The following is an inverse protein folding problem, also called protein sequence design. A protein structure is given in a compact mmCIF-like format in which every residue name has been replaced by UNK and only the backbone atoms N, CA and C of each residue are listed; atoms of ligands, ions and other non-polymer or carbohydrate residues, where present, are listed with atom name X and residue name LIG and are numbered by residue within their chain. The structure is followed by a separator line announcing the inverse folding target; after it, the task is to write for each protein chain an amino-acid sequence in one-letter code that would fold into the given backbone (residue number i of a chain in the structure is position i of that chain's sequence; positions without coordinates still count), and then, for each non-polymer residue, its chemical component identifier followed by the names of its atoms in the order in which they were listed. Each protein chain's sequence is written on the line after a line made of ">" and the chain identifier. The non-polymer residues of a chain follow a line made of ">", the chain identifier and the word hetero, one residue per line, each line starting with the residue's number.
data_IF_193066466016
#
_entry.id   IF_193066466016
#
_cell.length_a   1.000
_cell.length_b   1.000
_cell.length_c   1.000
_cell.angle_alpha   90.00
_cell.angle_beta   90.00
_cell.angle_gamma   90.00
#
_symmetry.space_group_name_H-M   'P 1'
#
loop_
_entity.id
_entity.type
_entity.pdbx_description
1 polymer ?
#
# COMPACT_ATOMS: atom_id res chain seq x y z
N UNK A 1 -6.19 46.18 -23.20
CA UNK A 1 -6.69 44.41 -22.80
C UNK A 1 -6.13 43.53 -22.60
N UNK A 2 -7.15 43.40 -20.98
CA UNK A 2 -6.09 42.43 -20.25
C UNK A 2 -6.73 41.00 -20.46
N UNK A 3 -6.40 39.83 -21.09
CA UNK A 3 -6.81 39.12 -21.80
C UNK A 3 -7.30 37.96 -20.35
N UNK A 4 -8.77 37.40 -20.38
CA UNK A 4 -8.45 36.67 -19.32
C UNK A 4 -8.38 35.24 -19.20
N UNK A 5 -8.64 34.74 -20.49
CA UNK A 5 -7.79 33.61 -20.76
C UNK A 5 -6.59 32.85 -20.36
N UNK A 6 -5.36 34.31 -20.06
CA UNK A 6 -4.05 33.76 -19.84
C UNK A 6 -3.86 33.72 -18.37
N UNK A 7 -5.01 34.36 -17.65
CA UNK A 7 -4.94 34.47 -15.95
C UNK A 7 -5.41 32.86 -16.03
N UNK A 8 -6.38 32.15 -16.46
CA UNK A 8 -7.13 31.10 -16.46
C UNK A 8 -6.08 30.16 -16.70
N UNK A 9 -5.14 29.93 -17.70
CA UNK A 9 -3.92 29.12 -18.15
C UNK A 9 -2.88 28.89 -17.07
N UNK A 10 -2.77 29.96 -16.46
CA UNK A 10 -1.75 30.61 -15.60
C UNK A 10 -2.13 29.88 -14.10
N UNK A 11 -3.19 29.83 -13.70
CA UNK A 11 -4.04 29.23 -12.45
C UNK A 11 -4.06 27.89 -12.68
N UNK A 12 -4.35 27.13 -13.89
CA UNK A 12 -4.43 25.93 -14.56
C UNK A 12 -2.64 25.40 -14.57
N UNK A 13 -1.90 26.28 -14.48
CA UNK A 13 -0.33 25.58 -14.72
C UNK A 13 -0.22 25.28 -13.21
N UNK A 14 -0.38 26.25 -12.76
CA UNK A 14 0.15 26.21 -10.98
C UNK A 14 -0.26 25.30 -10.21
N UNK A 15 -1.79 25.22 -10.57
CA UNK A 15 -2.33 23.66 -9.62
C UNK A 15 -2.13 22.42 -10.40
N UNK A 16 -1.33 22.21 -11.62
CA UNK A 16 -1.14 20.94 -12.02
C UNK A 16 0.09 21.06 -11.44
N UNK A 17 1.19 21.91 -11.58
CA UNK A 17 2.39 21.89 -10.30
C UNK A 17 2.31 21.46 -8.90
N UNK A 18 1.01 22.37 -8.44
CA UNK A 18 1.15 22.01 -6.98
C UNK A 18 0.20 20.36 -6.63
N UNK A 19 -0.01 19.79 -7.40
CA UNK A 19 -0.64 18.01 -7.65
C UNK A 19 0.56 17.69 -7.96
N UNK A 20 1.55 17.70 -8.92
CA UNK A 20 2.53 17.17 -9.08
C UNK A 20 3.60 17.41 -7.61
N UNK A 21 3.94 18.45 -7.12
CA UNK A 21 4.16 18.22 -5.35
C UNK A 21 3.81 17.84 -4.24
N UNK A 22 2.70 17.26 -4.61
CA UNK A 22 1.56 16.48 -3.42
C UNK A 22 1.45 15.41 -4.15
N UNK A 23 1.94 14.47 -4.93
CA UNK A 23 2.04 13.47 -5.44
C UNK A 23 3.52 12.90 -5.19
N UNK A 24 4.46 13.91 -5.18
CA UNK A 24 5.56 13.87 -4.49
C UNK A 24 5.94 13.45 -3.10
N UNK A 25 5.23 13.90 -2.48
CA UNK A 25 4.88 13.82 -1.08
C UNK A 25 4.40 12.52 -0.81
N UNK A 26 3.14 12.07 -1.47
CA UNK A 26 2.78 10.77 -1.19
C UNK A 26 3.67 9.71 -1.11
N UNK A 27 3.89 9.96 -2.36
CA UNK A 27 5.47 8.49 -2.90
C UNK A 27 6.26 8.73 -1.82
N UNK A 28 7.09 9.70 -1.58
CA UNK A 28 8.07 9.65 -0.19
C UNK A 28 7.15 8.93 0.56
N UNK A 29 6.47 9.48 0.96
CA UNK A 29 5.54 8.83 2.53
C UNK A 29 5.67 7.09 2.01
N UNK A 30 5.04 6.55 1.05
CA UNK A 30 4.82 5.17 0.69
C UNK A 30 5.94 4.62 0.83
N UNK A 31 7.04 5.29 0.73
CA UNK A 31 8.17 4.63 -0.29
C UNK A 31 8.83 4.37 1.47
N UNK A 32 8.94 5.27 2.38
CA UNK A 32 9.45 5.41 3.61
C UNK A 32 9.14 5.78 4.79
N UNK A 33 7.64 5.17 4.52
CA UNK A 33 7.15 4.96 6.12
C UNK A 33 7.30 4.51 7.06
N UNK A 34 8.39 3.84 7.18
CA UNK A 34 9.01 3.14 8.56
C UNK A 34 10.46 4.11 8.89
N UNK A 35 10.34 5.42 8.11
CA UNK A 35 12.04 6.43 8.88
C UNK A 35 11.16 7.28 10.32
N UNK A 36 11.32 7.54 10.45
CA UNK A 36 11.14 8.99 11.29
C UNK A 36 10.73 10.30 10.30
N UNK A 37 9.66 9.80 9.65
CA UNK A 37 9.09 10.96 9.03
C UNK A 37 8.21 11.57 9.75
N UNK A 38 9.00 13.17 9.38
CA UNK A 38 7.96 14.48 10.19
C UNK A 38 7.46 15.17 8.98
N UNK A 39 6.32 15.96 9.18
CA UNK A 39 5.87 16.75 7.87
C UNK A 39 6.55 17.91 7.82
N UNK A 40 7.31 18.24 8.63
CA UNK A 40 8.10 19.55 8.14
C UNK A 40 9.76 19.23 7.32
N UNK A 41 9.88 17.83 7.23
CA UNK A 41 10.78 16.98 6.31
C UNK A 41 10.27 17.05 5.16
N UNK A 42 8.97 16.62 5.14
CA UNK A 42 8.11 16.49 3.41
C UNK A 42 7.63 17.92 2.92
N UNK A 43 7.27 18.80 3.79
CA UNK A 43 7.70 20.00 3.27
C UNK A 43 8.27 20.58 2.85
N UNK A 44 9.75 20.47 3.52
CA UNK A 44 11.05 21.27 2.66
C UNK A 44 11.21 20.92 1.57
N UNK A 45 11.16 19.82 1.26
CA UNK A 45 11.24 18.81 -0.53
C UNK A 45 10.88 19.50 -1.06
N UNK A 46 9.68 20.34 -1.03
CA UNK A 46 8.63 20.68 -1.97
C UNK A 46 8.64 22.26 -1.75
N UNK A 47 8.99 22.86 -1.27
CA UNK A 47 9.51 24.54 -0.97
C UNK A 47 8.15 24.47 -0.23
N UNK A 48 7.48 24.27 0.43
CA UNK A 48 6.38 24.37 1.44
C UNK A 48 6.71 24.59 3.03
N UNK A 49 5.54 25.82 3.43
CA UNK A 49 5.41 25.69 5.18
C UNK A 49 4.59 24.29 5.33
N UNK A 50 4.89 23.67 6.82
CA UNK A 50 4.02 22.77 7.20
C UNK A 50 2.52 22.44 7.09
N UNK A 51 1.97 23.94 7.52
CA UNK A 51 0.83 24.20 7.38
C UNK A 51 -0.03 24.15 6.31
N UNK A 52 1.27 25.20 5.06
CA UNK A 52 0.38 24.71 3.95
C UNK A 52 0.58 23.67 2.90
N UNK A 53 1.45 22.68 3.08
CA UNK A 53 1.58 21.42 2.97
C UNK A 53 0.22 21.01 3.55
N UNK A 54 0.10 20.46 4.64
CA UNK A 54 -0.91 20.11 5.11
C UNK A 54 -2.62 19.89 4.96
N UNK A 55 -2.89 21.53 4.45
CA UNK A 55 -4.13 22.05 3.97
C UNK A 55 -4.21 21.76 2.46
N UNK A 56 -3.15 21.06 1.71
CA UNK A 56 -3.14 20.95 0.15
C UNK A 56 -3.15 19.56 0.45
N UNK A 57 -2.20 19.24 1.43
CA UNK A 57 -2.64 17.64 1.05
C UNK A 57 -4.40 17.24 1.50
N UNK A 58 -4.47 17.42 3.00
CA UNK A 58 -5.74 17.45 2.59
C UNK A 58 -7.36 17.55 2.22
N UNK A 59 -6.66 19.09 0.99
CA UNK A 59 -7.48 19.21 -0.57
C UNK A 59 -7.64 18.23 -1.40
N UNK A 60 -6.51 17.67 -1.90
CA UNK A 60 -6.40 16.66 -2.62
C UNK A 60 -6.16 15.43 -2.41
N UNK A 61 -6.06 14.63 -0.87
CA UNK A 61 -5.89 13.38 -0.56
C UNK A 61 -7.19 12.70 0.38
N UNK A 62 -7.91 13.95 0.74
CA UNK A 62 -8.82 14.28 1.85
C UNK A 62 -8.09 13.51 3.45
N UNK A 63 -6.72 13.86 3.76
CA UNK A 63 -6.63 14.15 4.58
C UNK A 63 -5.35 14.47 5.06
N UNK A 64 -4.78 14.70 6.15
CA UNK A 64 -3.39 15.40 6.37
C UNK A 64 -2.14 14.41 6.13
N UNK A 65 -1.33 14.89 5.60
CA UNK A 65 0.27 13.94 5.38
C UNK A 65 0.60 12.99 7.01
N UNK A 66 0.50 13.75 8.00
CA UNK A 66 0.30 12.80 9.29
C UNK A 66 -0.64 11.97 9.20
N UNK A 67 -1.84 11.76 9.23
CA UNK A 67 -2.72 10.91 9.18
C UNK A 67 -2.80 10.00 7.82
N UNK A 68 -2.32 10.60 6.90
CA UNK A 68 -1.71 9.03 5.48
C UNK A 68 -0.65 8.47 5.92
N UNK A 69 0.28 8.81 6.59
CA UNK A 69 1.59 8.09 7.26
C UNK A 69 1.17 7.44 8.26
N UNK A 70 0.48 7.62 9.27
CA UNK A 70 -0.50 6.23 10.19
C UNK A 70 -0.85 5.72 9.45
N UNK A 71 -1.99 5.24 8.24
CA UNK A 71 -2.52 4.50 7.81
C UNK A 71 -1.41 3.63 6.89
N UNK A 72 -0.64 4.03 6.28
CA UNK A 72 0.54 3.33 5.75
C UNK A 72 0.67 2.64 6.46
N UNK A 73 1.71 3.25 7.74
CA UNK A 73 2.06 2.42 9.16
C UNK A 73 1.08 1.28 9.36
N UNK A 74 -0.14 1.73 10.08
CA UNK A 74 -1.17 0.46 10.08
C UNK A 74 -1.46 -0.54 9.42
N UNK A 75 -1.23 -0.20 8.41
CA UNK A 75 -1.79 -1.17 6.69
C UNK A 75 -1.10 -2.54 6.95
N UNK A 76 0.87 -1.81 7.37
CA UNK A 76 1.87 -2.55 7.15
C UNK A 76 2.26 -3.14 8.69
N UNK A 77 1.65 -2.80 9.82
CA UNK A 77 1.36 -3.67 10.41
C UNK A 77 0.59 -4.90 11.31
N UNK A 78 -0.44 -4.57 10.12
CA UNK A 78 -1.59 -5.79 10.38
C UNK A 78 -1.07 -6.80 9.74
N UNK A 79 -0.09 -6.60 8.33
CA UNK A 79 0.52 -7.65 7.56
C UNK A 79 1.67 -8.38 8.76
N UNK A 80 2.15 -7.79 9.47
CA UNK A 80 3.54 -8.03 10.15
C UNK A 80 2.69 -9.08 11.52
N UNK A 81 1.16 -8.35 12.23
CA UNK A 81 0.42 -8.77 13.45
C UNK A 81 0.22 -10.18 12.75
N UNK A 82 -0.82 -10.33 11.32
CA UNK A 82 -1.05 -10.96 10.61
C UNK A 82 -0.07 -13.05 10.35
N UNK A 83 0.99 -12.11 10.40
CA UNK A 83 2.23 -13.23 10.15
C UNK A 83 2.97 -13.90 11.46
N UNK A 84 2.96 -13.28 12.46
CA UNK A 84 3.11 -13.75 13.70
C UNK A 84 4.38 -13.44 14.37
N UNK A 85 5.26 -13.13 13.35
CA UNK A 85 6.63 -13.61 14.08
C UNK A 85 7.32 -12.31 14.55
N UNK A 86 6.16 -11.13 15.50
CA UNK A 86 6.83 -10.09 16.07
C UNK A 86 5.90 -10.08 16.93
N UNK A 87 6.30 -9.12 17.94
CA UNK A 87 5.86 -8.76 19.17
C UNK A 87 5.01 -7.53 18.52
N UNK A 88 3.64 -7.57 19.75
CA UNK A 88 2.90 -5.55 18.97
C UNK A 88 3.90 -4.83 19.31
N UNK A 89 5.23 -4.66 20.11
CA UNK A 89 5.74 -3.28 20.76
C UNK A 89 7.08 -3.47 19.23
N UNK A 90 7.27 -5.04 19.00
CA UNK A 90 7.97 -4.74 17.60
C UNK A 90 8.03 -4.07 16.85
N UNK A 91 6.20 -4.56 16.08
CA UNK A 91 5.54 -3.81 15.23
C UNK A 91 5.58 -2.55 15.22
N UNK A 92 4.97 -2.37 15.95
CA UNK A 92 5.16 -0.84 16.96
C UNK A 92 6.34 0.34 16.45
N UNK A 93 7.54 -0.22 16.37
CA UNK A 93 8.95 0.24 16.23
C UNK A 93 9.27 -0.30 14.57
N UNK A 94 8.98 -1.24 14.11
CA UNK A 94 9.71 -1.88 12.66
C UNK A 94 8.59 -0.69 11.88
N UNK A 95 7.44 -0.67 12.10
CA UNK A 95 6.44 0.17 10.98
C UNK A 95 6.77 2.22 11.35
N UNK A 96 7.91 2.40 12.19
CA UNK A 96 8.25 3.59 12.35
C UNK A 96 7.38 4.35 13.30
N UNK A 97 6.47 3.87 13.89
CA UNK A 97 6.00 4.29 15.38
C UNK A 97 6.51 4.92 16.44
N UNK A 98 6.99 6.20 16.99
CA UNK A 98 7.50 6.55 17.94
C UNK A 98 7.22 5.90 19.28
N UNK A 99 6.11 5.96 19.60
CA UNK A 99 4.92 5.35 21.17
C UNK A 99 4.09 4.23 20.55
N UNK A 100 4.24 3.43 21.32
CA UNK A 100 3.32 2.43 21.45
C UNK A 100 1.57 2.87 21.73
N UNK A 101 1.64 4.11 22.54
CA UNK A 101 0.15 4.34 22.86
C UNK A 101 -0.54 5.03 21.44
N UNK A 102 0.20 5.74 20.83
CA UNK A 102 -0.47 6.58 19.51
C UNK A 102 -0.37 5.32 18.32
N UNK A 103 0.50 4.43 18.51
CA UNK A 103 0.27 3.27 17.31
C UNK A 103 -0.62 2.57 17.66
N UNK A 104 -1.13 2.50 19.32
CA UNK A 104 -2.02 1.14 19.82
C UNK A 104 -3.58 2.10 19.25
N UNK A 105 -3.79 3.46 20.09
CA UNK A 105 -5.27 4.32 19.55
C UNK A 105 -5.19 4.36 18.02
N UNK A 106 -4.31 4.66 17.14
CA UNK A 106 -4.54 4.84 15.86
C UNK A 106 -5.19 3.38 14.89
N UNK A 107 -4.46 2.01 15.31
CA UNK A 107 -4.31 0.68 14.89
C UNK A 107 -6.15 0.55 15.36
N UNK A 108 -6.37 0.95 16.79
CA UNK A 108 -7.47 0.59 17.25
C UNK A 108 -8.74 1.06 16.12
N UNK A 109 -8.32 2.40 16.07
CA UNK A 109 -9.57 3.31 15.09
C UNK A 109 -9.41 2.61 13.61
N UNK A 110 -8.79 2.43 13.38
CA UNK A 110 -8.71 2.33 11.82
C UNK A 110 -8.97 0.44 12.07
N UNK A 111 -8.79 -0.20 12.37
CA UNK A 111 -8.64 -1.76 12.41
C UNK A 111 -10.10 -2.27 13.27
N UNK A 112 -10.95 -1.23 14.16
CA UNK A 112 -11.81 -1.40 15.01
C UNK A 112 -11.45 -2.35 16.04
N UNK A 113 -10.19 -3.04 16.15
CA UNK A 113 -9.49 -4.04 17.19
C UNK A 113 -8.09 -3.78 17.88
N UNK A 114 -7.85 -3.93 19.12
CA UNK A 114 -6.43 -3.68 19.33
C UNK A 114 -5.21 -4.71 19.34
N UNK A 115 -4.08 -4.13 18.59
CA UNK A 115 -3.59 -4.89 18.21
C UNK A 115 -2.77 -6.28 18.78
N UNK A 116 -3.01 -6.34 19.82
CA UNK A 116 -3.04 -7.28 20.56
C UNK A 116 -3.84 -8.48 20.67
N UNK A 117 -5.57 -8.11 20.14
CA UNK A 117 -6.60 -8.98 20.19
C UNK A 117 -6.39 -9.23 18.97
N UNK A 118 -6.15 -8.08 17.93
CA UNK A 118 -6.06 -8.63 16.13
C UNK A 118 -4.94 -9.78 16.26
N UNK A 119 -3.21 -9.71 16.78
CA UNK A 119 -2.31 -10.50 16.38
C UNK A 119 -3.20 -12.22 17.18
N UNK A 120 -3.78 -12.25 17.89
CA UNK A 120 -4.48 -13.81 18.41
C UNK A 120 -5.56 -13.89 17.83
N UNK A 121 -6.47 -13.44 16.99
CA UNK A 121 -7.04 -13.70 16.05
C UNK A 121 -6.52 -14.27 15.08
N UNK A 122 -5.41 -13.66 14.10
CA UNK A 122 -4.44 -13.73 13.55
C UNK A 122 -3.69 -15.48 13.71
N UNK A 123 -3.37 -15.48 14.74
CA UNK A 123 -2.55 -16.61 15.14
C UNK A 123 -3.85 -18.06 15.41
N UNK A 124 -5.14 -18.03 15.81
CA UNK A 124 -5.93 -19.02 15.93
C UNK A 124 -6.30 -19.24 14.70
N UNK A 125 -6.42 -18.24 13.62
CA UNK A 125 -7.32 -18.59 11.97
C UNK A 125 -5.66 -19.32 11.49
N UNK A 126 -5.00 -19.01 11.36
CA UNK A 126 -3.45 -19.97 11.40
C UNK A 126 -3.71 -21.57 11.89
N UNK A 127 -3.51 -21.50 13.24
CA UNK A 127 -3.94 -22.69 13.37
C UNK A 127 -4.56 -23.80 13.57
N UNK A 128 -5.76 -23.13 13.23
CA UNK A 128 -7.26 -23.89 12.54
C UNK A 128 -6.70 -24.20 10.93
N UNK A 129 -6.34 -22.91 10.08
CA UNK A 129 -5.72 -23.46 8.51
C UNK A 129 -4.43 -24.76 8.75
N UNK A 130 -3.89 -24.65 9.81
CA UNK A 130 -2.36 -25.41 9.37
C UNK A 130 -2.96 -27.02 9.95
N UNK A 131 -4.00 -26.92 11.03
CA UNK A 131 -4.32 -28.26 11.43
C UNK A 131 -5.62 -28.65 10.29
N UNK A 132 -6.45 -28.06 9.31
CA UNK A 132 -7.13 -28.72 8.30
C UNK A 132 -6.11 -28.76 7.58
N UNK A 133 -4.69 -28.19 6.87
CA UNK A 133 -3.83 -28.65 5.85
C UNK A 133 -3.37 -30.30 6.18
N UNK A 134 -2.83 -30.03 7.67
CA UNK A 134 -2.40 -31.48 8.42
C UNK A 134 -3.77 -32.77 8.32
N UNK A 135 -5.14 -32.07 8.57
CA UNK A 135 -5.68 -33.42 8.40
C UNK A 135 -5.97 -33.56 7.00
N UNK A 136 -6.32 -32.71 6.02
CA UNK A 136 -5.75 -32.89 4.58
C UNK A 136 -4.49 -34.15 4.29
N UNK A 137 -3.75 -33.92 4.73
CA UNK A 137 -2.40 -34.59 4.54
C UNK A 137 -2.58 -36.32 4.75
N UNK A 138 -2.77 -36.38 6.11
CA UNK A 138 -3.08 -37.12 7.00
C UNK A 138 -4.63 -38.32 6.32
N UNK A 139 -5.08 -37.52 5.71
CA UNK A 139 -6.29 -38.48 5.03
C UNK A 139 -5.23 -38.62 3.43
N UNK A 140 -4.60 -39.76 3.49
CA UNK A 140 -4.09 -39.98 2.34
C UNK A 140 -4.31 -39.95 0.84
N UNK A 141 -3.46 -38.57 0.47
CA UNK A 141 -3.31 -38.26 -1.24
C UNK A 141 -3.84 -39.38 -1.86
N UNK A 142 -4.70 -39.05 -2.79
CA UNK A 142 -5.14 -39.66 -4.02
C UNK A 142 -4.32 -38.47 -5.00
N UNK A 143 -3.08 -38.97 -5.11
CA UNK A 143 -2.21 -37.82 -6.28
C UNK A 143 -3.16 -37.14 -7.37
N UNK A 144 -3.38 -36.51 -7.13
CA UNK A 144 -3.75 -35.38 -8.28
C UNK A 144 -2.93 -34.49 -8.24
N UNK A 145 -2.19 -34.07 -9.25
CA UNK A 145 -1.26 -32.94 -9.68
C UNK A 145 -2.23 -32.03 -9.15
N UNK A 146 -1.31 -31.12 -8.09
CA UNK A 146 -2.15 -29.59 -7.31
C UNK A 146 -3.11 -28.57 -7.56
N UNK A 147 -3.51 -28.71 -6.49
CA UNK A 147 -3.44 -27.00 -6.56
C UNK A 147 -4.35 -26.17 -7.60
N UNK A 148 -4.57 -26.77 -8.78
CA UNK A 148 -5.58 -26.13 -9.30
C UNK A 148 -7.04 -26.54 -10.02
N UNK A 149 -8.19 -26.24 -9.46
CA UNK A 149 -9.42 -27.05 -10.00
C UNK A 149 -9.47 -27.21 -11.25
N UNK A 150 -9.91 -28.34 -11.40
CA UNK A 150 -9.67 -29.25 -12.84
C UNK A 150 -10.32 -28.59 -14.19
N UNK A 151 -11.11 -26.97 -13.43
CA UNK A 151 -11.75 -26.34 -14.77
C UNK A 151 -10.35 -25.46 -15.52
N UNK A 152 -9.41 -24.52 -14.06
CA UNK A 152 -8.31 -23.97 -13.99
C UNK A 152 -7.09 -24.39 -15.19
N UNK A 153 -6.80 -25.72 -14.92
CA UNK A 153 -5.88 -26.96 -15.48
C UNK A 153 -6.15 -26.72 -16.93
N UNK A 154 -7.23 -27.14 -17.22
CA UNK A 154 -7.72 -27.30 -18.81
C UNK A 154 -7.74 -25.80 -19.29
N UNK A 155 -7.78 -24.31 -18.77
CA UNK A 155 -7.75 -23.56 -19.81
C UNK A 155 -6.10 -23.00 -19.96
N UNK A 156 -5.09 -23.41 -18.69
CA UNK A 156 -3.49 -22.96 -19.06
C UNK A 156 -2.86 -24.26 -20.03
N UNK A 157 -3.57 -25.43 -19.78
CA UNK A 157 -2.48 -26.32 -20.83
C UNK A 157 -2.94 -26.37 -22.07
N UNK A 158 -3.68 -25.43 -22.54
CA UNK A 158 -4.39 -25.40 -23.89
C UNK A 158 -3.17 -24.87 -24.81
N UNK A 159 -2.62 -25.83 -25.66
CA UNK A 159 -1.49 -25.31 -26.60
C UNK A 159 -1.67 -23.49 -27.09
N UNK A 160 -1.09 -22.67 -26.61
CA UNK A 160 -1.25 -21.04 -27.80
C UNK A 160 -0.75 -21.44 -29.20
N UNK A 161 -1.37 -20.92 -29.81
CA UNK A 161 -0.49 -21.06 -31.48
C UNK A 161 0.10 -19.83 -31.79
N UNK A 162 1.23 -19.83 -31.18
CA UNK A 162 1.73 -18.10 -31.12
C UNK A 162 1.99 -17.87 -32.42
N UNK A 163 0.83 -16.52 -33.00
CA UNK A 163 1.25 -16.07 -34.27
C UNK A 163 2.10 -15.39 -33.81
N UNK A 164 3.17 -15.51 -34.31
CA UNK A 164 4.43 -14.35 -35.19
C UNK A 164 3.51 -13.15 -35.60
N UNK A 165 4.66 -12.16 -35.45
CA UNK A 165 3.87 -10.89 -35.90
C UNK A 165 5.43 -11.03 -36.63
N UNK A 166 4.81 -10.86 -38.44
CA UNK A 166 5.84 -10.85 -39.16
C UNK A 166 6.55 -9.49 -38.91
N UNK A 167 7.78 -9.14 -39.29
CA UNK A 167 8.19 -8.24 -39.05
C UNK A 167 8.28 -7.25 -40.74
N UNK A 168 7.26 -6.10 -40.52
CA UNK A 168 7.45 -5.47 -42.41
C UNK A 168 8.87 -4.56 -42.01
N UNK A 169 9.76 -5.53 -43.66
CA UNK A 169 10.59 -4.60 -43.75
C UNK A 169 10.25 -3.13 -44.32
N UNK A 170 11.31 -2.38 -44.14
CA UNK A 170 10.85 -1.25 -45.24
C UNK A 170 12.04 -1.20 -46.55
N UNK A 171 11.34 -0.73 -47.67
CA UNK A 171 12.68 -0.41 -48.69
C UNK A 171 12.76 1.28 -48.60
N UNK A 172 14.25 1.12 -48.84
CA UNK A 172 14.35 2.47 -49.06
C UNK A 172 13.77 2.78 -50.42
N UNK A 173 13.50 3.75 -50.72
CA UNK A 173 13.44 4.66 -51.97
C UNK A 173 14.23 6.33 -51.96
#
# INVERSE_FOLDING_TARGET
>A
MCQPEWRRARVQAQRLTDLARLRRVRDRIDREYAQPLNVEALARDVNMSAGHLSRQFRAAYGESPYSYLMTRRIERATALLRRGDLSVTEVCFAVGCASLGTFTTRFTELVAMPPGAFRRQAADVTADHADAVRAAHDAGSAITVEGMPACVAKQVTRPVRNREAPAAEQPLA
#
